data_IF_753145448602
#
_entry.id   IF_753145448602
#
_cell.length_a   1.000
_cell.length_b   1.000
_cell.length_c   1.000
_cell.angle_alpha   90.00
_cell.angle_beta   90.00
_cell.angle_gamma   90.00
#
_symmetry.space_group_name_H-M   'P 1'
#
loop_
_entity.id
_entity.type
_entity.pdbx_description
1 polymer ?
#
# COMPACT_ATOMS: atom_id res chain seq x y z
N UNK A 1 5.01 -21.70 -11.10
CA UNK A 1 6.36 -20.93 -10.01
C UNK A 1 5.24 -20.23 -8.90
N UNK A 2 6.14 -20.61 -7.81
CA UNK A 2 5.35 -19.67 -6.09
C UNK A 2 6.12 -18.19 -6.21
N UNK A 3 5.53 -17.48 -6.00
CA UNK A 3 5.83 -16.09 -5.38
C UNK A 3 6.61 -16.16 -4.43
N UNK A 4 7.40 -15.49 -4.30
CA UNK A 4 8.53 -15.36 -3.00
C UNK A 4 8.36 -14.33 -2.30
N UNK A 5 8.35 -14.20 -1.27
CA UNK A 5 7.70 -12.93 -0.19
C UNK A 5 9.27 -12.34 0.06
N UNK A 6 9.40 -10.79 -0.60
CA UNK A 6 10.34 -9.93 -0.09
C UNK A 6 9.69 -9.44 1.30
N UNK A 7 10.18 -9.67 2.41
CA UNK A 7 10.43 -9.77 3.51
C UNK A 7 9.52 -8.12 4.23
N UNK A 8 8.85 -8.00 5.53
CA UNK A 8 7.91 -6.61 5.99
C UNK A 8 9.06 -5.83 5.74
N UNK A 9 9.19 -4.61 5.33
CA UNK A 9 9.55 -3.37 5.76
C UNK A 9 8.87 -2.66 6.50
N UNK A 10 9.50 -2.82 8.34
CA UNK A 10 8.94 -2.16 9.40
C UNK A 10 9.48 -0.48 8.84
N UNK A 11 8.46 0.29 9.52
CA UNK A 11 8.31 2.02 9.66
C UNK A 11 9.50 1.88 10.89
N UNK A 12 10.96 2.85 9.95
CA UNK A 12 11.76 3.04 11.38
C UNK A 12 11.50 3.82 12.15
N UNK A 13 11.91 3.39 13.81
CA UNK A 13 11.68 4.09 14.81
C UNK A 13 12.15 5.88 15.60
N UNK A 14 12.89 5.72 14.20
CA UNK A 14 13.85 6.81 14.31
C UNK A 14 13.36 8.39 13.78
N UNK A 15 12.17 8.17 13.08
CA UNK A 15 11.62 9.41 12.10
C UNK A 15 12.16 9.48 10.63
N UNK A 16 13.47 8.83 10.21
CA UNK A 16 13.27 8.58 8.81
C UNK A 16 12.47 7.45 8.29
N UNK A 17 12.45 8.22 7.01
CA UNK A 17 11.65 7.26 6.52
C UNK A 17 12.02 6.09 5.92
N UNK A 18 11.23 4.91 5.12
CA UNK A 18 11.61 4.12 4.73
C UNK A 18 12.75 4.09 3.87
N UNK A 19 14.22 3.23 4.54
CA UNK A 19 15.64 3.13 3.85
C UNK A 19 15.30 2.58 2.74
N UNK A 20 14.67 2.58 1.61
CA UNK A 20 14.63 1.39 0.43
C UNK A 20 15.09 1.77 -1.08
N UNK A 21 15.95 0.95 -0.95
CA UNK A 21 16.51 1.06 -2.67
C UNK A 21 15.55 0.20 -3.49
N UNK A 22 14.25 1.27 -4.19
CA UNK A 22 13.39 0.90 -4.81
C UNK A 22 14.00 0.61 -6.29
N UNK A 23 15.22 1.27 -6.61
CA UNK A 23 15.60 0.73 -7.71
C UNK A 23 16.28 -0.50 -7.64
N UNK A 24 16.98 -1.32 -6.74
CA UNK A 24 17.63 -2.79 -6.54
C UNK A 24 16.20 -3.61 -6.46
N UNK A 25 14.90 -3.36 -5.39
CA UNK A 25 13.99 -3.88 -5.64
C UNK A 25 13.16 -4.12 -6.63
N UNK A 26 13.54 -3.19 -7.61
CA UNK A 26 12.75 -3.16 -9.24
C UNK A 26 13.53 -4.44 -9.70
N UNK A 27 15.12 -4.20 -9.68
CA UNK A 27 15.76 -5.62 -10.35
C UNK A 27 15.50 -7.11 -9.47
N UNK A 28 15.22 -7.34 -8.40
CA UNK A 28 15.15 -8.33 -7.91
C UNK A 28 13.60 -9.01 -8.27
N UNK A 29 12.47 -7.84 -8.56
CA UNK A 29 11.50 -7.57 -8.88
C UNK A 29 11.00 -8.68 -10.06
N UNK A 30 12.26 -7.90 -11.10
CA UNK A 30 12.08 -8.51 -12.57
C UNK A 30 12.23 -9.62 -12.71
N UNK A 31 13.22 -10.54 -11.77
CA UNK A 31 13.09 -11.98 -11.67
C UNK A 31 12.05 -12.97 -10.98
N UNK A 32 11.70 -12.19 -10.50
CA UNK A 32 11.16 -13.48 -9.40
C UNK A 32 9.49 -12.59 -9.36
N UNK A 33 8.19 -13.17 -9.40
CA UNK A 33 7.25 -11.69 -9.08
C UNK A 33 6.84 -11.44 -7.27
N UNK A 34 7.58 -10.61 -6.91
CA UNK A 34 7.37 -10.28 -5.32
C UNK A 34 6.40 -9.23 -5.28
N UNK A 35 5.82 -9.76 -3.80
CA UNK A 35 5.16 -8.25 -3.03
C UNK A 35 5.54 -8.21 -2.08
N UNK A 36 5.94 -6.73 -2.10
CA UNK A 36 6.60 -5.77 -0.81
C UNK A 36 5.37 -5.60 0.15
N UNK A 37 5.82 -5.77 1.04
CA UNK A 37 4.67 -5.25 2.43
C UNK A 37 5.25 -4.36 3.14
N UNK A 38 4.36 -3.05 3.03
CA UNK A 38 4.96 -1.83 3.74
C UNK A 38 4.26 -1.80 5.13
N UNK A 39 5.00 -1.53 6.16
CA UNK A 39 3.98 -1.15 7.40
C UNK A 39 4.18 0.28 7.53
N UNK A 40 3.04 0.32 7.46
CA UNK A 40 2.56 2.25 7.65
C UNK A 40 1.31 2.38 8.28
N UNK A 41 1.49 2.56 9.46
CA UNK A 41 -0.11 2.91 10.20
C UNK A 41 -0.87 3.81 9.54
N UNK A 42 -0.40 4.95 9.09
CA UNK A 42 -0.59 5.95 7.80
C UNK A 42 0.39 6.51 6.87
N UNK A 43 -0.06 6.52 5.58
CA UNK A 43 0.98 7.01 4.97
C UNK A 43 1.02 8.74 4.70
N UNK A 44 2.31 8.95 5.38
CA UNK A 44 2.66 10.32 5.14
C UNK A 44 3.18 11.10 3.80
N UNK A 45 3.92 12.01 4.31
CA UNK A 45 4.25 12.89 2.65
C UNK A 45 5.68 12.01 2.43
N UNK A 46 6.51 11.71 3.57
CA UNK A 46 7.46 11.31 3.70
C UNK A 46 7.67 9.40 3.06
N UNK A 47 6.97 8.70 3.15
CA UNK A 47 6.45 7.35 2.84
C UNK A 47 5.53 7.43 1.29
N UNK A 48 5.15 8.47 0.93
CA UNK A 48 3.98 8.68 -0.18
C UNK A 48 5.68 8.70 -1.54
N UNK A 49 6.36 9.03 -1.12
CA UNK A 49 7.64 9.48 -2.01
C UNK A 49 8.03 8.49 -2.38
N UNK A 50 8.71 7.52 -1.23
CA UNK A 50 8.70 6.14 -1.41
C UNK A 50 7.62 4.88 -2.68
N UNK A 51 6.97 4.96 -1.95
CA UNK A 51 5.63 4.34 -2.77
C UNK A 51 4.99 4.78 -3.86
N UNK A 52 5.90 6.55 -4.19
CA UNK A 52 5.80 6.67 -5.87
C UNK A 52 6.76 6.16 -6.41
N UNK A 53 7.69 6.45 -6.27
CA UNK A 53 9.39 5.33 -6.80
C UNK A 53 8.80 3.85 -7.24
N UNK A 54 7.86 3.15 -6.14
CA UNK A 54 7.55 2.23 -6.07
C UNK A 54 6.58 1.77 -7.36
N UNK A 55 5.61 2.80 -7.61
CA UNK A 55 4.38 3.00 -8.50
C UNK A 55 5.21 2.66 -9.83
N UNK A 56 6.34 3.89 -9.80
CA UNK A 56 7.16 4.35 -11.04
C UNK A 56 7.98 3.09 -11.71
N UNK A 57 8.80 2.14 -10.79
CA UNK A 57 9.82 1.54 -11.02
C UNK A 57 8.49 -0.38 -11.04
N UNK A 58 6.90 0.03 -10.95
CA UNK A 58 6.70 -1.47 -11.37
C UNK A 58 6.80 -1.97 -9.74
N UNK A 59 7.12 -2.07 -8.92
CA UNK A 59 7.34 -2.77 -7.89
C UNK A 59 6.01 -3.13 -6.92
N UNK A 60 5.65 -4.47 -7.34
CA UNK A 60 3.95 -5.06 -6.71
C UNK A 60 4.01 -4.58 -5.29
N UNK A 61 3.35 -3.89 -4.10
CA UNK A 61 3.72 -3.44 -2.85
C UNK A 61 2.18 -3.66 -2.17
N UNK A 62 2.15 -4.00 -1.40
CA UNK A 62 0.61 -3.69 0.22
C UNK A 62 0.89 -2.85 1.02
N UNK A 63 0.57 -1.80 1.43
CA UNK A 63 0.19 -1.35 2.12
C UNK A 63 -0.60 -1.91 3.97
N UNK A 64 0.32 -1.94 4.71
CA UNK A 64 -0.29 -2.45 5.97
C UNK A 64 -0.17 -1.77 6.83
N UNK A 65 -0.98 -1.44 8.34
CA UNK A 65 -0.21 -0.53 8.97
C UNK A 65 -1.75 -0.83 10.11
N UNK A 66 -1.38 -0.75 11.33
CA UNK A 66 -2.12 -0.56 12.55
C UNK A 66 -1.63 0.47 14.16
N UNK A 67 -2.49 1.57 13.99
CA UNK A 67 -2.48 2.38 15.43
C UNK A 67 -3.34 2.37 16.35
N UNK A 68 -3.26 2.69 17.41
CA UNK A 68 -3.58 2.69 18.59
C UNK A 68 -5.19 2.12 18.43
N UNK A 69 -6.15 2.85 17.19
CA UNK A 69 -7.66 2.27 17.39
C UNK A 69 -7.77 1.70 15.98
N UNK A 70 -7.15 2.07 14.86
CA UNK A 70 -7.38 1.24 13.39
C UNK A 70 -6.66 0.97 12.80
N UNK A 71 -6.69 -0.13 12.32
CA UNK A 71 -5.90 -1.33 11.47
C UNK A 71 -6.33 -0.65 9.91
N UNK A 72 -5.52 -1.07 8.89
CA UNK A 72 -5.78 -1.20 7.41
C UNK A 72 -5.14 -2.05 7.14
N UNK A 73 -5.21 -2.54 5.69
CA UNK A 73 -4.60 -2.90 4.58
C UNK A 73 -4.96 -2.56 3.35
N UNK A 74 -3.83 -2.15 2.06
CA UNK A 74 -4.41 -2.26 1.27
C UNK A 74 -3.94 -0.42 0.97
N UNK A 75 -4.23 0.06 -0.49
CA UNK A 75 -4.36 -0.67 -1.53
C UNK A 75 -3.23 -1.83 -1.24
N UNK A 76 -3.33 -2.87 -2.06
CA UNK A 76 -2.24 -3.36 -2.45
C UNK A 76 -2.35 -3.15 -4.46
N UNK A 77 -1.09 -2.17 -4.80
CA UNK A 77 -0.51 -2.06 -6.08
C UNK A 77 0.03 -3.21 -6.94
N UNK A 78 -0.21 -3.65 -7.96
CA UNK A 78 -0.19 -4.63 -8.92
C UNK A 78 0.45 -3.58 -10.16
N UNK A 79 1.37 -3.71 -11.04
CA UNK A 79 1.71 -3.02 -12.12
C UNK A 79 0.53 -3.51 -12.88
N UNK A 80 0.12 -2.15 -13.66
CA UNK A 80 -0.99 -2.77 -14.74
C UNK A 80 -2.54 -3.02 -14.49
N UNK A 81 -2.40 -3.37 -12.97
CA UNK A 81 -3.86 -3.72 -12.34
C UNK A 81 -4.59 -2.83 -11.30
N UNK A 82 -5.44 -2.33 -11.19
CA UNK A 82 -6.28 -1.54 -10.54
C UNK A 82 -6.09 -0.11 -10.05
N UNK A 83 -6.24 0.36 -9.00
CA UNK A 83 -6.02 1.48 -8.57
C UNK A 83 -4.46 1.49 -7.76
N UNK A 84 -3.46 2.48 -7.44
CA UNK A 84 -2.61 2.01 -7.13
C UNK A 84 -3.01 3.76 -5.65
N UNK A 85 -1.48 3.16 -4.64
CA UNK A 85 -2.03 3.99 -3.62
C UNK A 85 -1.05 5.44 -3.83
N UNK A 86 -0.92 5.47 -4.78
CA UNK A 86 -0.88 7.11 -5.60
C UNK A 86 -2.60 7.41 -5.98
N UNK A 87 -3.58 6.59 -6.87
CA UNK A 87 -4.52 6.80 -6.98
C UNK A 87 -5.21 7.52 -5.77
N UNK A 88 -5.42 6.59 -4.23
CA UNK A 88 -5.55 6.76 -2.67
C UNK A 88 -5.50 8.13 -2.74
N UNK A 89 -4.44 8.62 -2.40
CA UNK A 89 -3.26 9.90 -1.80
C UNK A 89 -4.34 11.13 -2.92
N UNK A 90 -4.58 10.44 -3.74
CA UNK A 90 -4.74 11.98 -4.88
C UNK A 90 -6.29 11.78 -4.70
N UNK A 91 -7.58 10.94 -4.61
CA UNK A 91 -8.54 10.65 -4.17
C UNK A 91 -9.04 11.25 -2.69
N UNK A 92 -8.07 11.46 -1.29
CA UNK A 92 -7.88 12.08 -0.44
C UNK A 92 -7.82 13.38 -0.43
N UNK A 93 -7.26 13.74 -1.72
CA UNK A 93 -6.86 15.01 -1.85
C UNK A 93 -8.07 15.71 -2.39
N UNK A 94 -8.91 15.10 -3.65
CA UNK A 94 -9.81 15.77 -4.12
C UNK A 94 -11.33 15.72 -3.19
N UNK A 95 -11.15 14.66 -2.06
CA UNK A 95 -12.29 14.83 -0.97
C UNK A 95 -11.63 15.66 0.07
N UNK A 96 -10.75 16.00 0.64
CA UNK A 96 -9.97 17.34 1.63
C UNK A 96 -8.98 18.36 0.96
N UNK A 97 -9.16 19.37 0.67
CA UNK A 97 -8.15 20.00 0.16
C UNK A 97 -7.13 20.26 1.14
N UNK A 98 -7.01 19.89 2.51
CA UNK A 98 -6.02 20.24 3.65
C UNK A 98 -5.42 18.64 3.42
N UNK A 99 -6.20 17.96 3.23
CA UNK A 99 -4.72 16.45 2.75
C UNK A 99 -3.42 16.83 3.26
N UNK A 100 -3.07 17.53 2.09
CA UNK A 100 -1.84 17.48 1.80
C UNK A 100 -1.02 18.06 2.76
N UNK A 101 -1.20 19.20 3.83
CA UNK A 101 -1.42 20.09 4.75
C UNK A 101 -1.15 19.35 6.20
N UNK A 102 -2.16 18.25 6.23
CA UNK A 102 -2.59 16.73 7.32
C UNK A 102 -1.27 15.99 7.14
N UNK A 103 -0.99 15.53 5.85
CA UNK A 103 -0.34 14.21 5.63
C UNK A 103 1.05 14.71 5.76
N UNK A 104 1.56 16.22 5.37
CA UNK A 104 2.92 17.11 5.93
C UNK A 104 3.06 16.92 7.20
N UNK A 105 2.10 17.36 8.14
CA UNK A 105 2.20 17.18 9.82
C UNK A 105 2.43 16.14 10.46
N UNK A 106 1.41 14.79 9.49
CA UNK A 106 1.83 13.47 10.14
C UNK A 106 3.10 12.61 10.07
N UNK A 107 4.27 13.53 9.18
CA UNK A 107 5.60 13.30 8.88
C UNK A 107 6.28 13.16 9.76
N UNK A 108 5.79 14.78 10.81
CA UNK A 108 6.61 15.37 11.83
C UNK A 108 6.02 14.63 13.20
N UNK A 109 5.41 13.91 13.23
CA UNK A 109 4.73 13.64 14.77
C UNK A 109 5.05 11.89 14.69
N UNK A 110 5.51 11.94 16.25
CA UNK A 110 6.02 10.32 16.70
C UNK A 110 4.93 9.66 16.06
N UNK A 111 5.22 8.09 15.24
CA UNK A 111 4.11 6.99 15.43
C UNK A 111 3.80 6.90 16.20
N UNK A 112 2.39 6.52 16.31
CA UNK A 112 1.11 6.49 17.41
C UNK A 112 1.27 5.35 17.70
N UNK A 113 1.09 4.84 18.99
CA UNK A 113 1.05 3.33 19.90
C UNK A 113 0.76 2.62 19.40
N UNK A 114 1.10 1.02 19.01
CA UNK A 114 0.76 0.26 18.23
C UNK A 114 -0.58 -0.36 19.08
N UNK A 115 -1.61 -0.74 18.73
CA UNK A 115 -2.48 -1.54 19.43
C UNK A 115 -2.06 -3.19 18.87
N UNK A 116 -1.59 -3.84 19.73
CA UNK A 116 -1.01 -5.32 19.79
C UNK A 116 -2.11 -6.29 19.18
N UNK A 117 -3.32 -6.11 19.59
CA UNK A 117 -4.45 -7.14 18.63
C UNK A 117 -4.93 -6.59 16.88
N UNK A 118 -4.96 -5.19 17.12
CA UNK A 118 -5.10 -4.47 15.48
C UNK A 118 -3.67 -4.88 14.92
N UNK A 119 -2.49 -5.04 15.39
CA UNK A 119 -1.28 -5.38 14.30
C UNK A 119 -1.86 -6.53 14.15
N UNK A 120 -2.12 -7.67 14.96
CA UNK A 120 -2.49 -8.86 14.52
C UNK A 120 -3.51 -9.20 13.53
N UNK A 121 -4.69 -8.16 13.85
CA UNK A 121 -5.24 -8.08 12.98
C UNK A 121 -4.87 -7.96 11.44
N UNK A 122 -3.91 -6.85 11.61
CA UNK A 122 -3.42 -6.20 10.41
C UNK A 122 -2.62 -7.71 9.71
N UNK A 123 -2.04 -8.35 10.16
CA UNK A 123 -0.87 -8.51 9.60
C UNK A 123 -1.62 -10.15 9.07
N UNK A 124 -2.56 -10.61 9.92
CA UNK A 124 -3.32 -11.64 9.12
C UNK A 124 -4.04 -11.43 8.15
N UNK A 125 -4.84 -10.26 7.97
CA UNK A 125 -5.28 -9.65 6.90
C UNK A 125 -4.52 -9.66 5.93
N UNK A 126 -3.40 -8.99 5.58
CA UNK A 126 -2.30 -8.61 4.65
C UNK A 126 -1.85 -9.99 4.50
N UNK A 127 -1.33 -10.92 4.94
CA UNK A 127 -0.87 -12.28 4.39
C UNK A 127 -2.08 -13.15 3.64
N UNK A 128 -3.99 -12.78 3.91
CA UNK A 128 -4.72 -13.44 3.37
C UNK A 128 -5.07 -12.88 1.95
N UNK A 129 -4.66 -11.36 1.54
CA UNK A 129 -4.82 -10.43 0.36
C UNK A 129 -3.22 -10.85 -0.28
N UNK A 130 -2.07 -11.23 0.29
CA UNK A 130 -1.01 -11.86 -0.37
C UNK A 130 -1.42 -13.14 -0.74
N UNK A 131 -2.14 -13.55 -0.35
CA UNK A 131 -2.16 -15.31 -0.67
C UNK A 131 -3.29 -15.32 -1.60
N UNK A 132 -3.59 -14.51 -1.63
CA UNK A 132 -5.07 -14.40 -2.33
C UNK A 132 -4.40 -13.87 -3.97
N UNK A 133 -3.92 -13.04 -3.81
CA UNK A 133 -3.09 -12.34 -5.51
C UNK A 133 -2.10 -13.13 -5.17
N UNK A 134 -1.26 -14.40 -4.95
CA UNK A 134 -0.84 -15.05 -5.35
C UNK A 134 -0.72 -16.49 -6.24
N UNK A 135 -2.31 -16.77 -5.48
CA UNK A 135 -2.92 -17.78 -5.72
C UNK A 135 -3.95 -17.32 -7.20
N UNK A 136 -3.79 -16.09 -7.57
CA UNK A 136 -4.62 -15.66 -8.62
C UNK A 136 -5.94 -15.30 -8.48
N UNK A 137 -6.74 -15.46 -7.17
CA UNK A 137 -8.02 -15.38 -7.06
C UNK A 137 -8.22 -13.94 -6.46
N UNK A 138 -9.36 -13.24 -6.26
CA UNK A 138 -9.54 -11.92 -5.99
C UNK A 138 -9.54 -11.66 -4.83
N UNK A 139 -8.28 -10.94 -5.03
CA UNK A 139 -7.56 -10.15 -3.71
C UNK A 139 -8.63 -8.60 -3.28
N UNK A 140 -9.63 -8.46 -2.45
CA UNK A 140 -10.12 -7.20 -1.96
C UNK A 140 -9.31 -6.46 -1.40
N UNK A 141 -7.96 -6.23 -1.42
CA UNK A 141 -7.39 -4.82 -1.21
C UNK A 141 -6.65 -4.35 -2.51
N UNK A 142 -6.94 -5.00 -3.66
CA UNK A 142 -6.59 -4.94 -5.13
C UNK A 142 -7.26 -3.53 -5.57
N UNK A 143 -8.42 -3.54 -5.03
CA UNK A 143 -9.43 -1.64 -5.52
C UNK A 143 -10.09 -1.24 -4.12
N UNK A 144 -9.54 -1.35 -3.01
CA UNK A 144 -9.57 -1.13 -2.17
C UNK A 144 -8.79 -0.88 -1.00
N UNK A 145 -9.12 0.20 0.06
CA UNK A 145 -8.31 0.00 1.32
C UNK A 145 -9.20 -0.57 2.30
N UNK A 146 -8.96 -1.80 2.84
CA UNK A 146 -9.75 -2.05 4.64
C UNK A 146 -9.60 -2.13 5.49
N UNK A 147 -10.38 -1.34 6.72
CA UNK A 147 -10.23 -0.93 7.74
C UNK A 147 -11.16 -1.61 8.92
N UNK A 148 -10.03 -1.92 9.74
CA UNK A 148 -10.97 -2.31 11.15
C UNK A 148 -10.77 -1.15 12.24
N UNK A 149 -11.51 -1.33 13.17
CA UNK A 149 -11.17 -0.35 14.74
C UNK A 149 -11.07 -1.60 16.33
N UNK A 150 -10.94 -0.77 17.06
CA UNK A 150 -10.99 -1.73 18.30
C UNK A 150 -12.23 -2.01 18.50
N UNK A 151 -13.54 -1.70 18.13
CA UNK A 151 -14.95 -2.01 18.33
C UNK A 151 -15.49 -3.34 17.59
N UNK A 152 -14.78 -2.81 16.02
CA UNK A 152 -14.79 -3.94 15.06
C UNK A 152 -14.81 -5.43 15.08
N UNK A 153 -15.65 -6.29 14.54
CA UNK A 153 -14.94 -7.61 14.46
C UNK A 153 -14.86 -7.63 13.01
N UNK A 154 -15.49 -6.91 12.28
CA UNK A 154 -15.91 -6.78 10.73
C UNK A 154 -14.62 -5.83 10.24
N UNK A 155 -14.27 -6.02 8.92
CA UNK A 155 -13.29 -5.18 8.18
C UNK A 155 -14.14 -4.46 7.18
N UNK A 156 -13.96 -3.17 7.21
CA UNK A 156 -14.86 -1.88 6.11
C UNK A 156 -14.14 -2.06 5.01
N UNK A 157 -14.62 -2.22 4.12
CA UNK A 157 -13.63 -1.80 2.52
C UNK A 157 -14.01 -0.31 2.10
N UNK A 158 -13.50 0.88 1.69
CA UNK A 158 -13.42 1.57 1.24
C UNK A 158 -12.78 1.09 -0.03
N UNK A 159 -14.01 1.39 -1.00
CA UNK A 159 -13.28 1.23 -2.80
C UNK A 159 -12.75 2.58 -3.25
N UNK A 160 -11.48 1.96 -4.13
CA UNK A 160 -10.43 3.08 -5.07
C UNK A 160 -10.94 2.94 -6.53
N UNK A 161 -10.85 3.68 -7.26
CA UNK A 161 -11.01 3.73 -8.74
C UNK A 161 -9.36 4.53 -9.05
N UNK A 162 -8.87 4.38 -10.20
CA UNK A 162 -7.81 4.78 -11.14
C UNK A 162 -8.23 6.52 -10.90
N UNK A 163 -7.23 6.91 -10.50
CA UNK A 163 -7.43 8.79 -10.58
C UNK A 163 -7.24 8.91 -11.84
N UNK A 164 -7.74 9.73 -12.19
CA UNK A 164 -7.43 10.45 -13.47
C UNK A 164 -6.18 11.20 -13.99
N UNK A 165 -5.60 11.80 -12.99
CA UNK A 165 -4.23 12.36 -12.62
C UNK A 165 -3.13 11.30 -12.43
N UNK A 166 -3.62 10.12 -11.92
CA UNK A 166 -2.23 9.39 -11.79
C UNK A 166 -1.55 8.61 -13.04
N UNK A 167 -0.36 9.11 -12.61
CA UNK A 167 0.66 7.99 -13.85
C UNK A 167 0.32 6.60 -14.04
N UNK A 168 -0.20 6.36 -12.81
CA UNK A 168 -0.37 4.50 -12.91
C UNK A 168 -1.17 4.04 -14.34
N UNK A 169 -2.15 5.10 -15.00
CA UNK A 169 -2.71 4.78 -16.17
C UNK A 169 -1.80 4.23 -17.68
N UNK A 170 -0.52 4.85 -17.75
CA UNK A 170 0.16 4.09 -18.58
C UNK A 170 0.82 2.99 -18.95
N UNK A 171 0.72 2.14 -17.14
CA UNK A 171 0.66 0.83 -17.34
C UNK A 171 -0.24 -0.31 -18.35
N UNK A 172 -0.83 0.77 -18.33
CA UNK A 172 -2.91 -0.02 -18.90
C UNK A 172 -2.65 0.07 -20.13
N UNK A 173 -2.40 0.82 -20.82
CA UNK A 173 -2.39 1.38 -22.34
C UNK A 173 -1.54 0.90 -22.80
N UNK A 174 -0.16 -0.14 -22.52
CA UNK A 174 0.73 -0.78 -23.73
C UNK A 174 0.03 -1.96 -23.50
N UNK A 175 -0.77 -2.74 -23.09
CA UNK A 175 -1.21 -4.41 -22.62
C UNK A 175 -2.20 -4.97 -23.74
N UNK A 176 -2.48 -3.90 -24.90
CA UNK A 176 -3.76 -4.27 -25.96
C UNK A 176 -3.27 -4.51 -27.38
N UNK A 177 -1.96 -4.27 -27.58
CA UNK A 177 -1.70 -4.26 -28.76
C UNK A 177 -0.85 -5.44 -29.14
N UNK A 178 -1.46 -6.50 -28.65
CA UNK A 178 -0.56 -8.03 -29.97
C UNK A 178 -1.80 -8.93 -29.35
N UNK A 179 -2.88 -9.42 -30.53
CA UNK A 179 -3.79 -10.37 -30.79
C UNK A 179 -4.21 -10.08 -32.13
#
# INVERSE_FOLDING_TARGET
AGARYAGVIPKPRDGMGWQVDAERLAEEVAVSPVIVVLDAPWVDAAEFEVLSRFIDQRVNHLVVGAGANTARVGPMTIAGRGPCTRCDELLQQDMDPSWRTLSAQLALDDPPARGAVLSVLAAAEAARQVESAVQGTHSASLDAVLRTGRGGSAWTRRALIRHTKCSCWWASVNGTESG
#
